data_IF_064573891225
#
_entry.id   IF_064573891225
#
_cell.length_a   1.000
_cell.length_b   1.000
_cell.length_c   1.000
_cell.angle_alpha   90.00
_cell.angle_beta   90.00
_cell.angle_gamma   90.00
#
_symmetry.space_group_name_H-M   'P 1'
#
loop_
_entity.id
_entity.type
_entity.pdbx_description
1 polymer ?
#
# COMPACT_ATOMS: atom_id res chain seq x y z
N UNK A 1 -5.82 47.78 -24.49
CA UNK A 1 -4.43 48.10 -23.67
C UNK A 1 -3.09 47.84 -24.64
N UNK A 2 -2.75 48.71 -25.09
CA UNK A 2 -1.09 48.06 -25.84
C UNK A 2 0.01 47.57 -24.51
N UNK A 3 0.40 46.29 -25.67
CA UNK A 3 0.98 45.98 -24.75
C UNK A 3 2.77 46.06 -25.21
N UNK A 4 3.13 46.42 -23.82
CA UNK A 4 4.68 47.12 -23.58
C UNK A 4 5.84 45.92 -23.80
N UNK A 5 7.05 46.30 -24.15
CA UNK A 5 7.88 45.75 -24.39
C UNK A 5 8.83 45.41 -23.35
N UNK A 6 9.16 44.20 -22.72
CA UNK A 6 9.58 43.96 -21.19
C UNK A 6 11.08 43.44 -21.94
N UNK A 7 11.78 43.40 -20.92
CA UNK A 7 13.40 43.17 -20.79
C UNK A 7 13.26 41.44 -20.52
N UNK A 8 14.17 40.53 -20.97
CA UNK A 8 14.29 39.19 -20.91
C UNK A 8 14.97 38.78 -19.78
N UNK A 9 14.47 38.85 -19.02
CA UNK A 9 15.27 38.33 -17.17
C UNK A 9 13.90 37.91 -16.09
N UNK A 10 14.06 37.39 -15.17
CA UNK A 10 13.02 36.68 -14.28
C UNK A 10 12.69 37.98 -13.58
N UNK A 11 11.09 37.79 -13.62
CA UNK A 11 10.24 38.84 -12.84
C UNK A 11 9.97 38.68 -11.28
N UNK A 12 10.32 39.85 -10.87
CA UNK A 12 11.11 39.84 -9.23
C UNK A 12 9.27 39.91 -8.96
N UNK A 13 8.73 40.45 -9.08
CA UNK A 13 7.07 41.02 -8.82
C UNK A 13 6.29 39.53 -8.70
N UNK A 14 5.90 38.44 -7.64
CA UNK A 14 4.98 37.44 -7.27
C UNK A 14 4.25 37.55 -7.85
N UNK A 15 3.17 38.22 -7.85
CA UNK A 15 1.77 38.27 -8.50
C UNK A 15 1.76 38.48 -10.14
N UNK A 16 2.73 39.38 -10.48
CA UNK A 16 3.05 39.28 -11.91
C UNK A 16 3.77 38.69 -12.68
N UNK A 17 4.36 37.95 -11.72
CA UNK A 17 5.35 37.07 -12.27
C UNK A 17 3.79 35.48 -12.80
N UNK A 18 3.11 35.04 -11.80
CA UNK A 18 2.12 34.32 -11.32
C UNK A 18 1.69 34.39 -12.73
N UNK A 19 0.96 35.39 -13.12
CA UNK A 19 -0.26 35.75 -14.08
C UNK A 19 0.68 35.30 -15.57
N UNK A 20 1.63 36.41 -15.81
CA UNK A 20 2.64 36.08 -16.91
C UNK A 20 2.70 34.79 -17.05
N UNK A 21 3.27 33.79 -16.17
CA UNK A 21 3.74 32.38 -16.23
C UNK A 21 2.47 31.24 -17.02
N UNK A 22 0.92 31.91 -16.17
CA UNK A 22 -0.15 31.30 -16.66
C UNK A 22 -0.77 31.82 -18.43
N UNK A 23 -0.16 33.20 -18.39
CA UNK A 23 -0.28 33.58 -19.97
C UNK A 23 0.75 33.24 -21.12
N UNK A 24 1.50 33.08 -20.96
CA UNK A 24 3.07 32.59 -21.50
C UNK A 24 2.72 31.37 -21.88
N UNK A 25 2.45 30.35 -20.69
CA UNK A 25 2.25 28.91 -20.81
C UNK A 25 1.34 28.28 -21.14
N UNK A 26 0.17 28.98 -21.53
CA UNK A 26 -0.68 29.07 -22.44
C UNK A 26 -0.77 29.55 -23.86
N UNK A 27 0.03 30.11 -24.08
CA UNK A 27 0.50 30.97 -25.49
C UNK A 27 1.65 29.62 -26.08
N UNK A 28 2.56 29.15 -25.08
CA UNK A 28 3.14 28.43 -25.47
C UNK A 28 2.60 26.89 -25.45
N UNK A 29 1.72 26.68 -25.27
CA UNK A 29 1.06 25.50 -25.30
C UNK A 29 0.11 25.53 -26.96
N UNK A 30 -0.60 26.71 -26.84
CA UNK A 30 -0.78 26.68 -28.06
C UNK A 30 -0.44 26.64 -29.42
N UNK A 31 0.89 27.20 -29.17
CA UNK A 31 1.65 27.22 -30.40
C UNK A 31 2.45 25.82 -30.59
N UNK A 32 2.89 24.89 -29.61
CA UNK A 32 2.87 23.99 -29.65
C UNK A 32 2.31 22.72 -30.36
N UNK A 33 0.66 23.03 -29.89
CA UNK A 33 -0.14 22.25 -30.78
C UNK A 33 -0.38 22.69 -31.70
N UNK A 34 -0.74 23.76 -32.28
CA UNK A 34 -0.25 24.36 -33.88
C UNK A 34 0.94 24.17 -34.76
N UNK A 35 1.60 23.66 -34.42
CA UNK A 35 2.87 22.94 -35.08
C UNK A 35 3.54 21.88 -34.73
N UNK A 36 2.57 20.89 -33.76
CA UNK A 36 2.38 19.63 -34.07
C UNK A 36 1.22 18.72 -35.07
N UNK A 37 0.23 20.07 -35.39
CA UNK A 37 -0.87 19.80 -35.95
C UNK A 37 -0.73 20.14 -37.71
N UNK A 38 0.63 21.07 -37.75
CA UNK A 38 0.45 21.73 -39.21
C UNK A 38 1.38 21.27 -39.92
N UNK A 39 2.59 20.54 -39.19
CA UNK A 39 3.74 20.02 -39.44
C UNK A 39 3.15 17.78 -39.51
N UNK A 40 2.82 18.14 -38.62
CA UNK A 40 2.73 16.31 -38.04
C UNK A 40 3.52 16.17 -37.45
N UNK A 41 4.30 16.67 -36.70
CA UNK A 41 5.59 16.43 -35.54
C UNK A 41 4.96 16.10 -34.37
N UNK A 42 5.84 14.88 -34.00
CA UNK A 42 5.66 14.57 -32.59
C UNK A 42 6.06 15.76 -31.94
N UNK A 43 5.57 16.07 -30.86
CA UNK A 43 6.09 16.96 -30.24
C UNK A 43 6.08 16.38 -28.25
N UNK A 44 6.65 17.01 -27.76
CA UNK A 44 6.25 17.00 -26.04
C UNK A 44 6.89 17.96 -25.20
N UNK A 45 5.95 18.72 -24.31
CA UNK A 45 6.23 20.51 -24.21
C UNK A 45 6.04 19.90 -21.92
N UNK A 46 7.04 19.56 -21.48
CA UNK A 46 6.98 19.63 -19.95
C UNK A 46 7.49 20.80 -19.09
N UNK A 47 6.97 21.38 -18.27
CA UNK A 47 7.03 22.71 -17.67
C UNK A 47 6.50 22.77 -15.80
N UNK A 48 7.74 22.51 -14.97
CA UNK A 48 7.28 22.52 -14.08
C UNK A 48 7.18 23.88 -13.44
N UNK A 49 6.46 23.98 -12.71
CA UNK A 49 5.73 25.62 -11.93
C UNK A 49 6.89 25.54 -10.34
N UNK A 50 7.16 27.06 -10.05
CA UNK A 50 8.20 26.84 -9.15
C UNK A 50 7.56 26.63 -7.63
N UNK A 51 6.09 25.85 -7.59
CA UNK A 51 5.51 25.15 -6.89
C UNK A 51 5.37 23.70 -6.93
N UNK A 52 6.06 23.20 -7.84
CA UNK A 52 6.20 22.19 -8.07
C UNK A 52 5.10 21.40 -8.82
N UNK A 53 4.05 22.53 -9.28
CA UNK A 53 3.00 22.06 -10.14
C UNK A 53 3.33 21.67 -11.72
N UNK A 54 2.72 20.11 -12.07
CA UNK A 54 3.88 20.05 -13.53
C UNK A 54 2.27 20.00 -14.46
N UNK A 55 2.70 20.92 -15.61
CA UNK A 55 2.14 21.17 -16.82
C UNK A 55 2.43 20.43 -17.98
N UNK A 56 1.83 20.05 -18.62
CA UNK A 56 2.43 19.06 -19.81
C UNK A 56 1.28 19.16 -21.10
N UNK A 57 2.37 19.09 -22.42
CA UNK A 57 1.68 18.92 -23.34
C UNK A 57 2.18 17.73 -24.53
N UNK A 58 1.64 16.80 -24.89
CA UNK A 58 2.12 15.75 -26.00
C UNK A 58 1.20 15.48 -26.93
N UNK A 59 1.72 15.22 -28.50
CA UNK A 59 0.81 14.55 -29.58
C UNK A 59 1.78 13.62 -30.14
N UNK A 60 1.57 12.67 -29.88
CA UNK A 60 0.08 11.73 -29.85
C UNK A 60 -0.01 11.42 -28.51
N UNK A 61 1.36 11.07 -27.34
CA UNK A 61 1.17 10.83 -26.19
C UNK A 61 2.58 10.82 -25.42
N UNK A 62 2.93 11.22 -24.28
CA UNK A 62 4.02 11.69 -23.27
C UNK A 62 5.32 10.50 -23.12
N UNK A 63 4.56 8.97 -22.95
CA UNK A 63 5.12 8.01 -22.83
C UNK A 63 6.17 8.06 -24.14
N UNK A 64 5.43 7.64 -25.29
CA UNK A 64 6.13 7.32 -26.68
C UNK A 64 6.99 8.71 -27.08
N UNK A 65 7.02 9.75 -26.67
CA UNK A 65 8.01 11.02 -26.85
C UNK A 65 9.32 10.33 -26.14
N UNK A 66 9.24 10.20 -24.86
CA UNK A 66 9.83 9.87 -23.81
C UNK A 66 10.89 8.75 -24.50
N UNK A 67 9.92 8.03 -24.48
CA UNK A 67 10.65 6.47 -24.79
C UNK A 67 11.55 6.80 -26.12
N UNK A 68 10.78 7.13 -26.99
CA UNK A 68 12.01 7.83 -28.18
C UNK A 68 13.06 8.23 -27.85
N UNK A 69 12.97 9.76 -26.98
CA UNK A 69 14.24 10.56 -26.64
C UNK A 69 15.03 9.36 -26.03
N UNK A 70 14.92 8.53 -25.13
CA UNK A 70 15.53 7.47 -24.56
C UNK A 70 16.67 7.48 -25.37
N UNK A 71 15.67 5.91 -26.25
CA UNK A 71 16.21 5.21 -27.46
C UNK A 71 17.39 6.03 -28.06
N UNK A 72 16.79 7.31 -28.61
CA UNK A 72 17.83 8.28 -29.60
C UNK A 72 19.14 8.50 -28.31
N UNK A 73 19.04 8.82 -27.23
CA UNK A 73 19.82 9.57 -26.34
C UNK A 73 20.86 8.06 -26.20
N UNK A 74 20.14 7.06 -26.00
CA UNK A 74 21.51 5.79 -26.19
C UNK A 74 22.17 5.71 -27.30
N UNK A 75 21.43 5.31 -28.28
CA UNK A 75 21.95 5.68 -29.79
C UNK A 75 22.76 6.28 -30.38
N UNK A 76 23.09 7.95 -29.65
CA UNK A 76 23.56 8.82 -30.17
C UNK A 76 24.62 8.86 -28.84
N UNK A 77 24.98 7.98 -28.16
CA UNK A 77 25.85 8.38 -27.06
C UNK A 77 25.75 9.93 -26.37
N UNK A 78 24.45 10.45 -26.39
CA UNK A 78 24.36 11.63 -25.66
C UNK A 78 23.87 11.40 -23.99
N UNK A 79 25.33 10.88 -23.61
CA UNK A 79 25.38 10.57 -22.11
C UNK A 79 24.63 11.74 -21.33
N UNK A 80 23.30 11.86 -20.61
CA UNK A 80 22.86 12.55 -19.92
C UNK A 80 23.13 11.97 -18.85
N UNK A 81 24.42 12.60 -17.85
CA UNK A 81 25.36 12.50 -17.21
C UNK A 81 24.70 12.15 -15.52
N UNK A 82 23.19 12.19 -15.77
CA UNK A 82 22.46 12.01 -14.39
C UNK A 82 21.53 11.02 -13.82
N UNK A 83 21.72 9.94 -14.80
CA UNK A 83 21.17 8.45 -15.01
C UNK A 83 22.11 7.70 -14.01
N UNK A 84 23.12 8.00 -14.22
CA UNK A 84 24.53 6.75 -14.10
C UNK A 84 24.71 6.98 -12.27
N UNK A 85 24.06 8.06 -11.93
CA UNK A 85 24.81 8.35 -10.09
C UNK A 85 23.50 7.91 -9.35
N UNK A 86 22.08 8.49 -10.07
CA UNK A 86 20.95 7.62 -8.93
C UNK A 86 20.46 6.16 -9.27
N UNK A 87 20.98 5.74 -10.66
CA UNK A 87 20.38 4.56 -10.73
C UNK A 87 21.59 3.40 -10.13
N UNK A 88 22.93 3.29 -10.33
CA UNK A 88 23.54 3.05 -9.07
C UNK A 88 23.78 3.01 -8.24
N UNK A 89 22.95 4.11 -6.81
CA UNK A 89 22.69 3.67 -5.53
C UNK A 89 21.44 2.86 -5.01
N UNK A 90 20.49 2.91 -6.33
CA UNK A 90 19.36 1.95 -6.08
C UNK A 90 19.65 0.74 -6.06
N UNK A 91 20.46 -0.17 -7.19
CA UNK A 91 20.53 -1.28 -7.79
C UNK A 91 21.26 -2.14 -6.83
N UNK A 92 21.78 -1.63 -6.02
CA UNK A 92 22.50 -2.56 -4.49
C UNK A 92 21.20 -2.43 -3.59
N UNK A 93 20.79 -1.87 -3.79
CA UNK A 93 19.39 -1.57 -2.27
C UNK A 93 18.32 -2.38 -2.87
N UNK A 94 17.66 -2.44 -4.08
CA UNK A 94 17.09 -3.65 -4.77
C UNK A 94 17.79 -4.58 -4.40
N UNK A 95 18.71 -4.99 -4.99
CA UNK A 95 19.78 -6.57 -4.67
C UNK A 95 19.08 -7.12 -3.75
N UNK A 96 19.69 -6.20 -2.53
CA UNK A 96 19.97 -6.62 -0.66
C UNK A 96 18.71 -6.85 -0.50
N UNK A 97 17.42 -6.02 -1.17
CA UNK A 97 15.72 -6.15 -0.72
C UNK A 97 15.52 -7.70 -1.66
N UNK A 98 15.93 -8.17 -2.50
CA UNK A 98 15.62 -9.16 -3.38
C UNK A 98 16.23 -10.45 -2.54
N UNK A 99 17.51 -9.95 -2.18
CA UNK A 99 18.13 -11.47 -1.57
C UNK A 99 17.71 -11.71 -0.02
N UNK A 100 16.90 -10.40 0.18
CA UNK A 100 16.40 -10.90 1.79
C UNK A 100 15.19 -11.58 2.11
N UNK A 101 14.33 -11.00 0.30
CA UNK A 101 12.86 -11.98 0.22
C UNK A 101 13.13 -13.32 -0.01
N UNK A 102 14.25 -13.55 -1.21
CA UNK A 102 14.52 -14.72 -1.03
C UNK A 102 14.60 -15.36 0.09
N UNK A 103 15.67 -15.24 0.84
CA UNK A 103 15.84 -15.78 1.88
C UNK A 103 14.53 -16.07 3.26
N UNK A 104 13.68 -15.11 2.74
CA UNK A 104 12.39 -15.29 4.07
C UNK A 104 11.39 -16.11 3.26
N UNK A 105 11.46 -16.38 2.28
CA UNK A 105 10.58 -16.79 1.42
C UNK A 105 11.06 -18.75 1.87
N UNK A 106 12.16 -18.51 1.40
CA UNK A 106 12.80 -19.67 2.00
C UNK A 106 12.77 -20.78 2.95
N UNK A 107 13.03 -19.46 4.06
CA UNK A 107 12.76 -19.85 5.39
C UNK A 107 11.33 -20.19 5.64
N UNK A 108 10.47 -20.00 4.98
CA UNK A 108 8.77 -20.27 5.45
C UNK A 108 8.79 -20.95 4.53
N UNK A 109 9.15 -21.64 3.59
CA UNK A 109 8.66 -23.08 3.32
C UNK A 109 9.29 -24.25 3.77
N UNK A 110 10.67 -24.01 4.32
CA UNK A 110 11.21 -24.56 5.31
C UNK A 110 10.62 -25.05 6.66
N UNK A 111 9.57 -24.22 7.14
CA UNK A 111 8.98 -24.19 7.98
C UNK A 111 7.34 -24.78 7.56
N UNK A 112 7.35 -24.65 6.78
CA UNK A 112 5.86 -26.03 5.63
C UNK A 112 6.32 -26.87 5.55
N UNK A 113 7.81 -27.28 5.87
CA UNK A 113 7.85 -28.58 5.47
C UNK A 113 8.45 -28.85 4.35
N UNK A 114 8.98 -28.18 3.15
CA UNK A 114 9.16 -27.88 1.93
C UNK A 114 10.65 -28.03 1.60
N UNK A 115 11.38 -28.37 0.84
CA UNK A 115 12.66 -28.57 0.20
C UNK A 115 14.00 -28.88 1.19
N UNK A 116 13.24 -29.74 1.81
CA UNK A 116 14.45 -29.95 3.69
C UNK A 116 15.51 -30.43 3.30
N UNK A 117 15.79 -31.08 1.78
CA UNK A 117 16.99 -31.80 1.27
C UNK A 117 17.88 -31.25 1.52
N UNK A 118 18.47 -29.93 1.18
CA UNK A 118 19.77 -29.28 1.34
C UNK A 118 19.84 -28.37 2.80
N UNK A 119 18.81 -29.27 3.74
CA UNK A 119 19.17 -28.47 5.78
C UNK A 119 20.15 -29.72 6.16
N UNK A 120 20.69 -28.38 6.60
CA UNK A 120 21.83 -29.53 7.67
C UNK A 120 21.24 -30.14 8.90
N UNK A 121 21.41 -31.08 9.72
CA UNK A 121 20.85 -31.34 10.64
C UNK A 121 20.58 -30.61 11.37
N UNK A 122 22.05 -29.61 11.93
CA UNK A 122 21.81 -28.74 13.20
C UNK A 122 20.49 -27.74 12.60
N UNK A 123 20.06 -27.50 11.68
CA UNK A 123 19.40 -26.49 10.68
C UNK A 123 17.93 -27.05 11.35
N UNK A 124 17.73 -28.46 10.74
CA UNK A 124 16.39 -29.15 11.10
C UNK A 124 15.95 -29.70 12.22
N UNK A 125 17.00 -29.97 13.29
CA UNK A 125 17.06 -29.31 15.00
C UNK A 125 16.16 -28.29 15.59
N UNK A 126 16.84 -27.22 14.47
CA UNK A 126 16.59 -25.71 15.00
C UNK A 126 14.99 -25.63 14.79
N UNK A 127 14.58 -25.69 13.31
CA UNK A 127 13.50 -26.17 12.63
C UNK A 127 12.40 -26.56 13.69
N UNK A 128 13.01 -27.82 14.00
CA UNK A 128 12.28 -28.77 14.73
C UNK A 128 11.11 -28.01 16.10
N UNK A 129 12.42 -27.37 17.17
CA UNK A 129 12.51 -26.88 18.01
C UNK A 129 11.46 -25.74 18.13
N UNK A 130 11.46 -24.96 16.86
CA UNK A 130 10.72 -23.55 16.59
C UNK A 130 9.92 -24.03 16.46
N UNK A 131 9.26 -24.97 15.54
CA UNK A 131 7.85 -25.33 15.20
C UNK A 131 7.37 -26.39 16.55
N UNK A 132 7.82 -27.11 17.05
CA UNK A 132 7.59 -27.17 18.75
C UNK A 132 7.33 -26.47 19.53
N UNK A 133 7.74 -25.09 20.14
CA UNK A 133 8.00 -24.01 20.92
C UNK A 133 6.08 -23.58 20.48
N UNK A 134 6.07 -23.31 18.91
CA UNK A 134 4.87 -22.63 17.99
C UNK A 134 3.61 -23.57 18.15
N UNK A 135 4.21 -24.81 18.74
CA UNK A 135 2.59 -25.99 19.09
C UNK A 135 2.41 -25.60 20.04
N UNK A 136 3.42 -25.69 20.86
CA UNK A 136 2.93 -25.51 22.25
C UNK A 136 2.19 -24.45 22.77
N UNK A 137 2.42 -23.48 22.26
CA UNK A 137 1.98 -22.09 22.38
C UNK A 137 0.74 -21.92 21.91
N UNK A 138 0.02 -22.27 20.74
CA UNK A 138 -0.76 -22.59 20.21
C UNK A 138 -1.69 -23.71 21.18
N UNK A 139 -1.34 -25.03 21.96
CA UNK A 139 -2.24 -25.93 22.74
C UNK A 139 -2.51 -24.81 23.73
N UNK A 140 -1.55 -23.97 24.09
CA UNK A 140 -2.05 -23.37 25.75
C UNK A 140 -3.11 -22.58 25.79
N UNK A 141 -2.62 -22.19 24.49
CA UNK A 141 -3.90 -20.81 24.38
C UNK A 141 -5.17 -21.41 23.84
N UNK A 142 -5.50 -22.48 23.26
CA UNK A 142 -6.44 -23.36 23.16
C UNK A 142 -6.59 -24.28 24.40
N UNK A 143 -6.04 -24.32 25.55
CA UNK A 143 -6.53 -24.70 26.54
C UNK A 143 -7.32 -23.86 27.20
N UNK A 144 -6.49 -22.62 28.01
CA UNK A 144 -7.27 -21.24 28.43
C UNK A 144 -8.44 -20.83 28.02
N UNK A 145 -8.63 -20.80 26.29
CA UNK A 145 -9.79 -20.51 25.65
C UNK A 145 -11.50 -21.28 26.38
N UNK A 146 -10.64 -23.36 26.33
CA UNK A 146 -11.33 -24.22 26.68
C UNK A 146 -12.20 -23.91 27.90
N UNK A 147 -10.80 -23.59 28.72
CA UNK A 147 -11.11 -23.76 30.00
C UNK A 147 -12.10 -22.58 30.59
N UNK A 148 -12.15 -21.25 29.78
CA UNK A 148 -12.91 -20.01 30.31
C UNK A 148 -14.36 -20.41 30.10
N UNK A 149 -14.26 -21.20 28.75
CA UNK A 149 -15.85 -21.75 27.93
C UNK A 149 -16.35 -22.68 29.31
N UNK A 150 -15.99 -23.83 29.91
CA UNK A 150 -16.23 -24.38 30.58
C UNK A 150 -16.82 -24.30 31.72
N UNK A 151 -15.80 -22.98 32.25
CA UNK A 151 -16.39 -22.34 33.76
C UNK A 151 -17.63 -21.40 33.46
N UNK A 152 -17.49 -20.78 32.37
CA UNK A 152 -18.83 -19.86 31.99
C UNK A 152 -20.07 -20.90 31.85
N UNK A 153 -19.93 -22.32 31.47
CA UNK A 153 -21.42 -22.74 30.95
C UNK A 153 -21.82 -23.54 32.32
N UNK A 154 -20.22 -23.82 33.23
CA UNK A 154 -20.49 -23.79 34.78
C UNK A 154 -21.34 -23.07 35.55
N UNK A 155 -21.19 -21.86 35.25
CA UNK A 155 -22.02 -20.86 35.68
C UNK A 155 -23.38 -20.80 35.32
N UNK A 156 -23.48 -20.87 33.87
CA UNK A 156 -25.32 -20.94 33.33
C UNK A 156 -26.26 -21.81 34.35
N UNK A 157 -25.02 -23.69 34.31
CA UNK A 157 -26.03 -24.41 35.03
C UNK A 157 -26.35 -23.81 36.17
N UNK A 158 -25.38 -23.40 37.03
CA UNK A 158 -25.71 -22.68 38.29
C UNK A 158 -26.78 -22.06 38.24
N UNK A 159 -26.52 -21.00 37.78
CA UNK A 159 -27.92 -20.19 37.53
C UNK A 159 -29.36 -20.52 37.23
N UNK A 160 -29.09 -21.85 35.95
CA UNK A 160 -30.52 -21.96 35.56
C UNK A 160 -31.28 -22.78 37.15
N UNK A 161 -30.31 -24.05 37.84
CA UNK A 161 -30.62 -24.16 38.81
C UNK A 161 -31.42 -23.97 40.13
N UNK A 162 -30.45 -22.54 40.29
CA UNK A 162 -31.30 -21.56 41.03
C UNK A 162 -32.65 -20.76 40.64
N UNK A 163 -32.52 -20.80 39.44
CA UNK A 163 -33.72 -20.00 38.72
C UNK A 163 -35.06 -20.95 38.87
N UNK A 164 -34.60 -22.38 38.63
CA UNK A 164 -35.56 -23.49 38.51
C UNK A 164 -35.73 -24.09 39.90
N UNK A 165 -34.91 -23.58 41.26
CA UNK A 165 -35.21 -23.99 42.85
C UNK A 165 -36.26 -22.55 43.22
N UNK A 166 -35.95 -21.26 42.34
CA UNK A 166 -36.64 -20.23 42.67
C UNK A 166 -38.07 -20.07 42.40
N UNK A 167 -38.51 -20.75 41.04
CA UNK A 167 -39.91 -21.12 40.40
C UNK A 167 -40.64 -22.05 41.62
N UNK A 168 -40.09 -23.09 41.89
CA UNK A 168 -40.33 -24.05 43.13
C UNK A 168 -40.44 -23.70 44.42
N UNK A 169 -39.77 -22.56 45.02
CA UNK A 169 -39.64 -22.47 46.12
C UNK A 169 -40.60 -21.28 46.56
N UNK A 170 -41.29 -20.47 45.18
CA UNK A 170 -42.00 -19.21 45.62
C UNK A 170 -43.63 -19.99 45.99
N UNK A 171 -44.46 -19.14 47.00
CA UNK A 171 -45.57 -19.52 47.47
C UNK A 171 -46.60 -18.58 46.26
N UNK A 172 -47.22 -19.19 45.81
CA UNK A 172 -48.58 -18.96 44.91
C UNK A 172 -48.99 -18.40 45.94
N UNK A 173 -48.84 -16.49 46.10
CA UNK A 173 -49.73 -15.87 46.36
C UNK A 173 -51.06 -15.58 45.63
N UNK A 174 -51.89 -16.52 45.88
CA UNK A 174 -53.37 -16.26 46.22
C UNK A 174 -53.62 -15.59 44.75
N UNK A 175 -54.52 -16.88 43.54
CA UNK A 175 -55.48 -16.41 42.63
C UNK A 175 -56.50 -17.69 42.75
N UNK A 176 -57.35 -16.92 43.65
CA UNK A 176 -58.87 -17.59 44.07
C UNK A 176 -59.26 -18.93 43.24
N UNK A 177 -59.66 -19.51 44.10
CA UNK A 177 -60.67 -20.57 43.54
C UNK A 177 -61.38 -20.77 42.15
N UNK A 178 -61.27 -21.28 41.60
CA UNK A 178 -62.64 -21.81 40.48
C UNK A 178 -62.32 -23.25 40.52
N UNK A 179 -63.51 -23.45 41.30
CA UNK A 179 -63.74 -25.07 41.42
C UNK A 179 -64.55 -25.52 39.68
N UNK A 180 -64.38 -26.82 39.60
CA UNK A 180 -65.12 -26.85 38.36
C UNK A 180 -67.24 -26.71 38.53
N UNK A 181 -67.87 -26.75 37.86
CA UNK A 181 -69.40 -26.98 37.83
C UNK A 181 -69.66 -26.87 36.57
N UNK A 182 -70.23 -28.06 36.00
CA UNK A 182 -71.11 -28.29 35.19
C UNK A 182 -71.79 -27.53 34.33
#
# INVERSE_FOLDING_TARGET
>A
MVRGKIQLKKIENRISRQVTFSKRRNGLLKKAYELSVLCDVEMGLIVFSPRGKLYEFSSPCMQKILERYKKYSEECGISITTKDQDTQYLNPEITNLEERINILESSERKMLGECLESCSIKELNHLERQVEQGLRLVRARKTDILMDQIQQLEIKCVDRQQQQDWVWTTPTLGLGSMQPVE
#
